data_IF_755517875553
#
_entry.id   IF_755517875553
#
_cell.length_a   1.000
_cell.length_b   1.000
_cell.length_c   1.000
_cell.angle_alpha   90.00
_cell.angle_beta   90.00
_cell.angle_gamma   90.00
#
_symmetry.space_group_name_H-M   'P 1'
#
loop_
_entity.id
_entity.type
_entity.pdbx_description
1 polymer ?
#
# COMPACT_ATOMS: atom_id res chain seq x y z
N UNK A 1 18.19 -2.85 2.52
CA UNK A 1 17.84 -2.57 1.54
C UNK A 1 16.63 -1.76 1.59
N UNK A 2 16.63 -0.83 1.50
CA UNK A 2 15.04 -0.25 1.47
C UNK A 2 14.50 0.53 0.10
N UNK A 3 13.99 -0.76 -0.15
CA UNK A 3 13.01 -0.58 -1.46
C UNK A 3 12.07 0.73 -1.49
N UNK A 4 11.63 1.16 -0.54
CA UNK A 4 10.34 1.69 -0.66
C UNK A 4 10.77 3.19 -0.09
N UNK A 5 12.31 3.22 -0.24
CA UNK A 5 12.50 5.13 0.33
C UNK A 5 12.05 5.90 -0.78
N UNK A 6 11.33 6.93 0.19
CA UNK A 6 11.03 8.41 -0.92
C UNK A 6 9.34 7.50 -1.69
N UNK A 7 9.25 6.48 -1.82
CA UNK A 7 7.99 5.82 -2.22
C UNK A 7 6.44 5.83 -1.31
N UNK A 8 5.51 6.75 -2.33
CA UNK A 8 4.44 6.67 -1.61
C UNK A 8 3.39 5.49 -2.63
N UNK A 9 3.21 5.40 -1.45
CA UNK A 9 1.93 3.51 -1.19
C UNK A 9 0.66 3.59 -0.85
N UNK A 10 -0.37 3.45 -2.16
CA UNK A 10 -1.69 4.20 -2.02
C UNK A 10 -2.11 2.92 -2.04
N UNK A 11 -3.74 2.43 -1.16
CA UNK A 11 -4.18 1.37 -1.27
C UNK A 11 -5.95 1.61 -1.22
N UNK A 12 -6.28 0.93 -1.94
CA UNK A 12 -7.83 0.93 -2.52
C UNK A 12 -8.48 -0.53 -1.55
N UNK A 13 -9.35 -0.45 -0.60
CA UNK A 13 -9.39 -1.13 0.16
C UNK A 13 -8.85 -2.10 1.39
N UNK A 14 -9.48 -2.76 1.78
CA UNK A 14 -8.85 -3.38 2.95
C UNK A 14 -7.83 -4.91 2.16
N UNK A 15 -6.54 -5.06 2.84
CA UNK A 15 -5.67 -6.52 2.64
C UNK A 15 -6.52 -7.70 2.25
N UNK A 16 -6.10 -8.65 1.58
CA UNK A 16 -6.56 -9.76 1.32
C UNK A 16 -5.66 -10.38 2.72
N UNK A 17 -4.07 -10.35 2.42
CA UNK A 17 -2.60 -11.62 3.46
C UNK A 17 -2.95 -11.04 4.60
N UNK A 18 -2.70 -9.87 5.46
CA UNK A 18 -2.71 -9.39 6.02
C UNK A 18 -3.41 -7.69 7.29
N UNK A 19 -3.39 -7.67 7.87
CA UNK A 19 -4.26 -6.06 8.52
C UNK A 19 -3.24 -5.02 8.15
N UNK A 20 -3.60 -3.57 7.61
CA UNK A 20 -3.28 -2.36 7.03
C UNK A 20 -1.95 -1.97 8.14
N UNK A 21 -2.29 -2.12 9.06
CA UNK A 21 -1.23 -1.52 10.35
C UNK A 21 0.05 -2.55 10.36
N UNK A 22 0.62 -3.49 9.50
CA UNK A 22 1.85 -4.23 9.50
C UNK A 22 1.92 -3.84 7.86
N UNK A 23 1.28 -3.51 6.93
CA UNK A 23 1.55 -2.83 5.88
C UNK A 23 2.09 -1.54 6.40
N UNK A 24 1.61 -0.88 7.20
CA UNK A 24 2.03 0.39 7.35
C UNK A 24 3.46 0.85 7.58
N UNK A 25 3.76 -0.34 9.28
CA UNK A 25 4.73 -0.19 9.91
C UNK A 25 6.12 -0.46 8.97
N UNK A 26 5.77 -1.67 8.14
CA UNK A 26 6.99 -2.12 6.80
C UNK A 26 7.33 -0.93 5.81
N UNK A 27 6.32 0.02 5.53
CA UNK A 27 6.55 0.89 4.87
C UNK A 27 7.35 1.93 5.41
N UNK A 28 6.75 2.08 6.09
CA UNK A 28 7.93 2.97 7.47
C UNK A 28 9.66 2.76 7.78
N UNK A 29 9.03 1.49 7.64
CA UNK A 29 10.63 0.99 8.44
C UNK A 29 11.65 0.96 7.14
N UNK A 30 10.74 0.65 5.83
CA UNK A 30 11.37 0.92 4.69
C UNK A 30 11.81 2.67 4.26
N UNK A 31 11.48 3.77 4.98
CA UNK A 31 11.76 5.03 4.75
C UNK A 31 10.57 5.69 3.72
N UNK A 32 9.48 4.96 3.35
CA UNK A 32 8.14 4.89 2.71
C UNK A 32 6.85 5.78 3.37
N UNK A 33 6.12 5.73 2.33
CA UNK A 33 4.98 6.48 2.97
C UNK A 33 3.81 5.84 2.75
N UNK A 34 2.77 5.32 3.53
CA UNK A 34 1.73 4.74 3.24
C UNK A 34 0.18 5.52 3.16
N UNK A 35 -0.64 5.21 2.23
CA UNK A 35 -1.74 6.41 2.35
C UNK A 35 -2.96 5.56 1.97
N UNK A 36 -3.97 5.78 2.53
CA UNK A 36 -5.53 5.26 2.10
C UNK A 36 -5.66 5.98 0.93
N UNK A 37 -6.24 5.21 0.23
CA UNK A 37 -6.46 5.99 -1.45
C UNK A 37 -5.00 6.26 -2.25
N UNK A 38 -5.43 7.30 -3.48
CA UNK A 38 -4.79 6.91 -4.10
C UNK A 38 -4.67 8.61 -4.61
N UNK A 39 -3.56 9.31 -4.53
CA UNK A 39 -3.05 10.48 -4.88
C UNK A 39 -2.59 11.17 -5.92
N UNK A 40 -2.20 12.05 -6.18
CA UNK A 40 -0.98 12.71 -7.76
C UNK A 40 0.49 12.60 -6.92
N UNK A 41 1.01 12.37 -5.95
CA UNK A 41 2.43 11.73 -5.31
C UNK A 41 2.18 10.49 -5.19
N UNK A 42 1.31 9.47 -5.76
CA UNK A 42 1.27 8.02 -5.45
C UNK A 42 1.98 7.01 -6.40
N UNK A 43 3.14 6.75 -5.94
CA UNK A 43 4.11 5.83 -6.73
C UNK A 43 3.84 4.20 -7.18
N UNK A 44 3.48 3.59 -6.11
CA UNK A 44 2.69 2.89 -6.19
C UNK A 44 1.08 2.48 -5.58
N UNK A 45 0.24 1.59 -6.13
CA UNK A 45 -1.06 0.98 -5.87
C UNK A 45 -1.23 -0.35 -5.55
N UNK A 46 -1.88 -0.43 -4.52
CA UNK A 46 -2.33 -1.58 -4.10
C UNK A 46 -3.89 -1.78 -3.76
N UNK A 47 -3.93 -2.94 -4.33
CA UNK A 47 -5.43 -3.64 -4.47
C UNK A 47 -5.82 -4.39 -3.38
N UNK A 48 -6.83 -3.78 -2.83
CA UNK A 48 -7.02 -4.37 -1.24
C UNK A 48 -8.01 -6.02 -2.31
N UNK A 49 -8.61 -6.91 -1.16
CA UNK A 49 -9.65 -8.00 -1.45
C UNK A 49 -10.82 -8.14 -2.75
N UNK A 50 -11.41 -6.73 -1.98
CA UNK A 50 -12.62 -6.67 -3.17
C UNK A 50 -12.80 -6.17 -4.51
N UNK A 51 -11.05 -5.35 -4.93
CA UNK A 51 -10.72 -4.99 -6.27
C UNK A 51 -10.05 -6.40 -6.31
N UNK A 52 -9.47 -7.09 -5.91
CA UNK A 52 -8.75 -8.72 -6.34
C UNK A 52 -9.52 -9.78 -6.75
N UNK A 53 -10.99 -10.06 -5.78
CA UNK A 53 -12.04 -10.67 -6.03
C UNK A 53 -12.44 -10.39 -7.27
N UNK A 54 -12.89 -9.04 -8.23
CA UNK A 54 -13.33 -8.65 -9.16
C UNK A 54 -12.34 -8.95 -10.35
N UNK A 55 -11.42 -9.05 -10.27
CA UNK A 55 -10.83 -9.09 -11.17
C UNK A 55 -9.83 -10.84 -11.49
N UNK A 56 -10.21 -11.63 -10.53
CA UNK A 56 -10.45 -12.99 -10.89
C UNK A 56 -11.74 -13.59 -11.73
#
# INVERSE_FOLDING_TARGET
>A
MTALAGNVIGTIGALAAFPLRLAAREVERQQGQLRRGVNRRTSHVVFGRTFLAKAG
#
